data_IF_400805670128
#
_entry.id   IF_400805670128
#
_cell.length_a   1.000
_cell.length_b   1.000
_cell.length_c   1.000
_cell.angle_alpha   90.00
_cell.angle_beta   90.00
_cell.angle_gamma   90.00
#
_symmetry.space_group_name_H-M   'P 1'
#
loop_
_entity.id
_entity.type
_entity.pdbx_description
1 polymer ?
#
# COMPACT_ATOMS: atom_id res chain seq x y z
N UNK A 1 -46.45 6.70 2.34
CA UNK A 1 -45.64 7.28 1.01
C UNK A 1 -44.10 6.82 1.66
N UNK A 2 -43.86 5.38 1.81
CA UNK A 2 -42.55 4.96 2.49
C UNK A 2 -41.81 4.98 1.56
N UNK A 3 -40.55 6.06 1.89
CA UNK A 3 -39.36 6.66 0.85
C UNK A 3 -38.48 5.37 1.10
N UNK A 4 -38.42 4.19 -0.09
CA UNK A 4 -36.80 3.31 0.13
C UNK A 4 -35.67 3.68 0.33
N UNK A 5 -35.34 3.43 1.61
CA UNK A 5 -34.00 3.82 1.95
C UNK A 5 -32.77 2.93 1.46
N UNK A 6 -32.06 3.71 0.65
CA UNK A 6 -31.26 3.05 0.06
C UNK A 6 -30.17 2.18 0.63
N UNK A 7 -30.13 0.87 1.06
CA UNK A 7 -29.17 0.95 1.63
C UNK A 7 -27.57 0.93 0.65
N UNK A 8 -26.59 2.13 1.84
CA UNK A 8 -25.13 2.11 0.68
C UNK A 8 -24.15 0.35 0.64
N UNK A 9 -24.49 -0.48 0.85
CA UNK A 9 -23.85 -1.79 0.83
C UNK A 9 -23.65 -2.51 -0.37
N UNK A 10 -23.88 -1.93 -1.41
CA UNK A 10 -23.45 -2.82 -2.73
C UNK A 10 -22.62 -2.02 -3.02
N UNK A 11 -21.40 -1.21 -2.49
CA UNK A 11 -20.11 -1.55 -3.43
C UNK A 11 -19.75 -3.16 -3.97
N UNK A 12 -19.87 -3.65 -5.14
CA UNK A 12 -19.11 -4.51 -5.90
C UNK A 12 -18.13 -4.57 -5.64
N UNK A 13 -17.62 -5.93 -4.19
CA UNK A 13 -16.36 -6.27 -4.23
C UNK A 13 -15.91 -6.73 -5.51
N UNK A 14 -15.43 -6.26 -6.44
CA UNK A 14 -13.96 -6.59 -7.43
C UNK A 14 -13.18 -8.01 -5.97
N UNK A 15 -13.18 -9.36 -5.67
CA UNK A 15 -12.27 -10.09 -5.12
C UNK A 15 -11.21 -9.67 -5.09
N UNK A 16 -10.54 -8.36 -4.39
CA UNK A 16 -9.18 -8.09 -4.87
C UNK A 16 -8.43 -8.98 -4.09
N UNK A 17 -7.18 -9.66 -5.32
CA UNK A 17 -6.34 -10.57 -5.03
C UNK A 17 -5.21 -9.65 -4.33
N UNK A 18 -5.16 -9.80 -3.32
CA UNK A 18 -4.63 -9.53 -2.19
C UNK A 18 -3.00 -9.97 -2.29
N UNK A 19 -2.64 -11.32 -2.59
CA UNK A 19 -1.36 -11.66 -2.98
C UNK A 19 -1.40 -11.33 -4.08
N UNK A 20 -2.17 -10.86 -5.19
CA UNK A 20 -1.48 -10.10 -6.33
C UNK A 20 -1.14 -8.85 -6.31
N UNK A 21 -1.83 -7.89 -4.96
CA UNK A 21 -1.39 -6.58 -4.48
C UNK A 21 -0.43 -6.53 -3.97
N UNK A 22 0.00 -7.58 -3.02
CA UNK A 22 1.43 -7.60 -1.91
C UNK A 22 2.59 -7.97 -3.25
N UNK A 23 2.51 -8.69 -4.07
CA UNK A 23 3.64 -8.98 -4.85
C UNK A 23 3.63 -7.76 -5.78
N UNK A 24 2.74 -6.90 -6.24
CA UNK A 24 2.95 -5.84 -6.73
C UNK A 24 3.82 -4.82 -6.05
N UNK A 25 2.97 -4.34 -4.96
CA UNK A 25 3.35 -4.07 -3.84
C UNK A 25 5.20 -3.83 -3.69
N UNK A 26 5.47 -5.48 -3.25
CA UNK A 26 6.72 -5.87 -3.51
C UNK A 26 7.74 -5.08 -4.50
N UNK A 27 7.38 -5.42 -5.65
CA UNK A 27 8.10 -5.02 -6.31
C UNK A 27 8.34 -3.67 -6.63
N UNK A 28 7.44 -2.84 -6.74
CA UNK A 28 7.42 -1.45 -6.66
C UNK A 28 8.59 -0.96 -5.67
N UNK A 29 7.94 -1.63 -4.40
CA UNK A 29 8.92 -0.79 -3.21
C UNK A 29 10.29 -1.46 -3.59
N UNK A 30 10.82 -2.36 -4.09
CA UNK A 30 12.18 -2.81 -4.59
C UNK A 30 12.80 -1.58 -5.08
N UNK A 31 11.98 -1.43 -6.43
CA UNK A 31 12.23 -0.51 -7.62
C UNK A 31 12.67 0.84 -6.63
N UNK A 32 11.68 1.41 -6.08
CA UNK A 32 11.76 2.46 -5.74
C UNK A 32 12.71 2.96 -4.54
N UNK A 33 13.38 1.61 -3.50
CA UNK A 33 14.43 1.52 -2.66
C UNK A 33 15.49 1.62 -3.81
N UNK A 34 15.62 0.61 -4.62
CA UNK A 34 16.73 0.96 -5.75
C UNK A 34 17.03 2.57 -6.26
N UNK A 35 15.90 2.70 -6.72
CA UNK A 35 15.87 4.39 -7.37
C UNK A 35 16.66 5.22 -6.00
N UNK A 36 16.18 5.23 -4.69
CA UNK A 36 16.34 6.00 -3.30
C UNK A 36 17.90 5.80 -3.35
N UNK A 37 18.75 4.62 -3.13
CA UNK A 37 19.72 4.20 -3.05
C UNK A 37 20.97 5.02 -4.16
N UNK A 38 20.51 5.08 -5.91
CA UNK A 38 21.01 5.53 -6.46
C UNK A 38 21.01 7.09 -6.37
N UNK A 39 20.30 7.65 -5.33
CA UNK A 39 20.28 9.29 -5.08
C UNK A 39 21.64 9.57 -4.10
N UNK A 40 21.95 10.10 -4.51
CA UNK A 40 23.19 10.79 -3.42
C UNK A 40 22.39 11.97 -2.30
N UNK A 41 22.04 10.94 -1.21
CA UNK A 41 21.71 11.53 -0.30
C UNK A 41 22.42 11.60 0.94
N UNK A 42 22.49 12.93 1.28
CA UNK A 42 23.60 13.26 2.43
C UNK A 42 23.11 13.42 3.93
N UNK A 43 22.10 13.13 3.77
CA UNK A 43 21.33 13.13 5.36
C UNK A 43 20.96 11.82 5.70
N UNK A 44 21.04 11.12 6.36
CA UNK A 44 20.64 9.73 7.01
C UNK A 44 19.08 10.06 6.91
N UNK A 45 18.60 11.30 7.83
CA UNK A 45 16.75 11.71 8.32
C UNK A 45 16.40 11.73 7.13
N UNK A 46 16.34 12.27 5.72
CA UNK A 46 16.14 12.18 4.90
C UNK A 46 16.13 11.02 3.75
N UNK A 47 17.03 10.00 4.36
CA UNK A 47 17.17 8.36 3.38
C UNK A 47 15.74 8.02 4.44
N UNK A 48 15.38 7.66 6.02
CA UNK A 48 15.11 7.29 6.47
C UNK A 48 13.37 7.77 6.34
N UNK A 49 13.04 8.87 5.95
CA UNK A 49 12.21 9.49 5.51
C UNK A 49 11.42 9.06 4.20
N UNK A 50 12.30 9.24 3.34
CA UNK A 50 11.84 8.85 2.11
C UNK A 50 11.55 6.83 1.51
N UNK A 51 12.22 6.18 2.92
CA UNK A 51 12.18 4.73 2.80
C UNK A 51 10.38 4.81 3.66
N UNK A 52 10.31 5.52 4.72
CA UNK A 52 9.18 5.56 5.69
C UNK A 52 7.69 5.78 4.15
N UNK A 53 8.12 6.94 3.65
CA UNK A 53 7.49 7.61 2.26
C UNK A 53 6.51 6.04 1.57
N UNK A 54 7.78 5.56 1.41
CA UNK A 54 7.56 4.47 0.09
C UNK A 54 6.62 3.08 0.81
N UNK A 55 7.16 3.26 2.11
CA UNK A 55 6.05 1.73 2.51
C UNK A 55 4.65 2.38 3.18
N UNK A 56 4.69 3.89 3.73
CA UNK A 56 3.20 4.79 3.40
C UNK A 56 2.42 4.70 2.13
N UNK A 57 3.07 4.65 0.91
CA UNK A 57 2.36 5.11 0.15
C UNK A 57 1.70 3.76 -0.28
N UNK A 58 2.75 2.64 -0.16
CA UNK A 58 1.95 1.06 -0.42
C UNK A 58 1.10 1.14 0.73
N UNK A 59 1.34 1.24 2.12
CA UNK A 59 -0.17 1.06 2.76
C UNK A 59 -1.52 1.41 2.38
N UNK A 60 -1.08 2.78 1.60
CA UNK A 60 -2.50 3.37 1.50
C UNK A 60 -2.77 2.66 0.49
N UNK A 61 -2.34 2.42 -0.92
CA UNK A 61 -2.78 1.82 -1.80
C UNK A 61 -3.41 0.12 -1.82
N UNK A 62 -2.66 -0.39 -0.69
CA UNK A 62 -3.42 -1.74 -0.16
C UNK A 62 -4.39 -1.41 0.64
N UNK A 63 -5.05 -0.23 1.23
CA UNK A 63 -5.99 0.05 1.88
C UNK A 63 -6.80 0.48 1.43
N UNK A 64 -6.75 1.63 0.14
CA UNK A 64 -7.66 1.91 -0.78
C UNK A 64 -8.52 0.49 -1.73
N UNK A 65 -7.58 0.06 -1.81
CA UNK A 65 -8.18 -1.28 -2.68
C UNK A 65 -8.71 -2.70 -1.66
N UNK A 66 -8.24 -2.99 -0.64
CA UNK A 66 -8.84 -4.04 0.19
C UNK A 66 -9.62 -3.02 1.28
N UNK A 67 -9.84 -2.42 1.51
CA UNK A 67 -10.51 -1.29 2.58
C UNK A 67 -9.94 -1.69 3.88
N UNK A 68 -8.77 -2.29 4.21
CA UNK A 68 -8.33 -2.73 5.40
C UNK A 68 -6.59 -2.12 5.25
N UNK A 69 -5.85 -2.08 6.51
CA UNK A 69 -4.79 -1.74 6.65
C UNK A 69 -4.08 -3.18 6.54
N UNK A 70 -2.78 -2.87 5.73
CA UNK A 70 -1.82 -4.40 5.61
C UNK A 70 -1.66 -4.86 7.55
N UNK A 71 -1.72 -6.30 7.10
CA UNK A 71 -1.08 -7.06 8.34
C UNK A 71 0.42 -6.76 8.36
N UNK A 72 1.22 -7.01 9.54
CA UNK A 72 2.33 -7.28 10.23
C UNK A 72 3.10 -8.35 9.15
N UNK A 73 2.45 -9.17 8.61
CA UNK A 73 2.88 -10.35 7.47
C UNK A 73 2.97 -9.89 6.16
N UNK A 74 2.04 -8.79 5.79
CA UNK A 74 1.48 -8.34 4.59
C UNK A 74 2.73 -7.66 4.64
N UNK A 75 3.02 -6.68 5.17
CA UNK A 75 4.14 -5.75 5.62
C UNK A 75 5.36 -6.54 5.37
N UNK A 76 5.98 -7.27 6.04
CA UNK A 76 6.99 -8.04 6.01
C UNK A 76 7.39 -8.72 4.82
N UNK A 77 6.64 -9.44 4.19
CA UNK A 77 6.11 -9.87 2.89
C UNK A 77 6.36 -8.44 2.31
N UNK A 78 6.52 -7.62 1.92
CA UNK A 78 6.09 -6.46 0.79
C UNK A 78 7.62 -5.32 0.90
N UNK A 79 7.93 -5.21 1.85
CA UNK A 79 9.00 -3.98 2.53
C UNK A 79 10.03 -4.94 3.10
N UNK A 80 9.95 -6.53 3.53
CA UNK A 80 11.04 -7.03 4.90
C UNK A 80 12.20 -7.39 4.42
#
# INVERSE_FOLDING_TARGET
>A
MDTPIKNPLTQETQSVDVNKLIKKLEKEGMEKTAELNSKEIDDPNKMIQELTKIMTDGDKEFKEKTGRNMTYAEMRAAYG
#
